data_IF_642116098102
#
_entry.id   IF_642116098102
#
_cell.length_a   1.000
_cell.length_b   1.000
_cell.length_c   1.000
_cell.angle_alpha   90.00
_cell.angle_beta   90.00
_cell.angle_gamma   90.00
#
_symmetry.space_group_name_H-M   'P 1'
#
loop_
_entity.id
_entity.type
_entity.pdbx_description
1 polymer ?
#
# COMPACT_ATOMS: atom_id res chain seq x y z
N UNK A 1 7.79 1.30 -22.46
CA UNK A 1 6.81 -0.72 -22.67
C UNK A 1 7.63 -1.43 -22.49
N UNK A 2 9.18 -1.49 -22.48
CA UNK A 2 9.84 -2.83 -21.43
C UNK A 2 9.18 -2.91 -20.60
N UNK A 3 9.30 -1.67 -19.41
CA UNK A 3 9.03 -2.78 -17.76
C UNK A 3 7.57 -3.27 -17.79
N UNK A 4 6.45 -2.88 -18.74
CA UNK A 4 4.88 -3.57 -18.71
C UNK A 4 5.21 -5.27 -19.04
N UNK A 5 6.33 -5.46 -19.97
CA UNK A 5 7.10 -6.13 -21.33
C UNK A 5 7.71 -7.33 -20.48
N UNK A 6 7.91 -7.08 -19.53
CA UNK A 6 9.83 -7.88 -18.92
C UNK A 6 8.56 -8.96 -17.53
N UNK A 7 9.21 -9.90 -17.38
CA UNK A 7 9.07 -10.78 -16.56
C UNK A 7 9.04 -10.32 -15.49
N UNK A 8 8.42 -10.52 -14.47
CA UNK A 8 8.41 -10.47 -13.03
C UNK A 8 10.16 -10.47 -12.40
N UNK A 9 10.88 -11.60 -12.72
CA UNK A 9 12.04 -12.08 -11.88
C UNK A 9 13.07 -11.34 -13.02
N UNK A 10 12.67 -10.38 -13.86
CA UNK A 10 14.02 -9.64 -14.62
C UNK A 10 13.55 -8.16 -13.72
N UNK A 11 12.44 -7.37 -13.40
CA UNK A 11 12.15 -6.36 -13.48
C UNK A 11 12.80 -5.60 -12.09
N UNK A 12 13.45 -6.36 -10.89
CA UNK A 12 14.60 -5.78 -10.03
C UNK A 12 15.75 -5.76 -10.87
N UNK A 13 16.26 -6.54 -11.58
CA UNK A 13 17.58 -6.54 -12.68
C UNK A 13 17.70 -5.44 -13.62
N UNK A 14 16.45 -4.90 -14.04
CA UNK A 14 16.22 -3.38 -14.76
C UNK A 14 16.69 -2.74 -14.64
N UNK A 15 18.22 -2.47 -14.97
CA UNK A 15 19.29 -1.05 -15.00
C UNK A 15 19.01 -0.20 -16.23
N UNK A 16 17.46 0.68 -16.37
CA UNK A 16 16.88 1.69 -16.94
C UNK A 16 17.15 2.85 -16.48
N UNK A 17 17.90 3.02 -17.09
CA UNK A 17 18.52 4.78 -16.94
C UNK A 17 17.14 5.66 -17.43
N UNK A 18 16.16 5.79 -16.55
CA UNK A 18 15.38 6.73 -16.41
C UNK A 18 15.89 8.36 -16.39
N UNK A 19 15.49 9.11 -17.84
CA UNK A 19 15.59 10.31 -17.63
C UNK A 19 14.77 11.24 -16.64
N UNK A 20 13.61 10.66 -16.28
CA UNK A 20 12.65 11.33 -14.82
C UNK A 20 13.00 10.83 -13.76
N UNK A 21 13.18 11.66 -12.92
CA UNK A 21 13.97 10.80 -11.77
C UNK A 21 12.15 9.93 -11.06
N UNK A 22 11.41 10.43 -11.27
CA UNK A 22 9.86 9.86 -10.48
C UNK A 22 9.64 7.93 -10.89
N UNK A 23 10.39 7.38 -12.45
CA UNK A 23 9.97 6.41 -13.07
C UNK A 23 10.92 5.79 -11.77
N UNK A 24 11.76 5.86 -11.28
CA UNK A 24 13.01 5.05 -10.47
C UNK A 24 11.71 4.65 -9.48
N UNK A 25 11.21 5.29 -8.48
CA UNK A 25 10.10 5.67 -7.31
C UNK A 25 9.25 4.83 -7.79
N UNK A 26 8.77 5.00 -9.26
CA UNK A 26 7.17 4.36 -9.82
C UNK A 26 7.64 2.94 -9.94
N UNK A 27 8.84 2.47 -10.44
CA UNK A 27 8.75 0.95 -10.76
C UNK A 27 9.07 0.49 -9.51
N UNK A 28 9.90 0.87 -8.67
CA UNK A 28 10.10 0.38 -7.24
C UNK A 28 8.28 -0.12 -6.67
N UNK A 29 7.77 0.80 -6.57
CA UNK A 29 6.54 0.81 -5.70
C UNK A 29 5.48 0.03 -7.00
N UNK A 30 6.19 -0.23 -7.96
CA UNK A 30 5.21 -1.20 -9.03
C UNK A 30 5.65 -2.64 -8.44
N UNK A 31 6.84 -2.85 -8.57
CA UNK A 31 7.58 -4.24 -8.15
C UNK A 31 6.89 -4.41 -7.09
N UNK A 32 7.04 -3.51 -5.95
CA UNK A 32 6.23 -3.72 -4.43
C UNK A 32 4.76 -4.27 -4.47
N UNK A 33 4.05 -3.65 -5.04
CA UNK A 33 2.54 -3.67 -4.96
C UNK A 33 1.79 -5.40 -5.89
N UNK A 34 2.88 -6.08 -7.12
CA UNK A 34 2.49 -6.63 -7.69
C UNK A 34 3.40 -7.69 -7.87
N UNK A 35 4.77 -7.80 -7.38
CA UNK A 35 5.58 -8.85 -7.88
C UNK A 35 6.59 -9.02 -6.40
N UNK A 36 5.77 -8.73 -5.05
CA UNK A 36 6.51 -8.77 -4.06
C UNK A 36 8.04 -9.36 -3.52
N UNK A 37 8.10 -10.47 -4.19
CA UNK A 37 8.83 -11.99 -4.15
C UNK A 37 10.25 -11.48 -5.17
N UNK A 38 10.14 -10.09 -6.21
CA UNK A 38 11.26 -9.57 -6.69
C UNK A 38 11.80 -8.96 -6.07
N UNK A 39 11.54 -8.33 -4.90
CA UNK A 39 12.27 -7.22 -3.94
C UNK A 39 13.18 -8.02 -2.95
N UNK A 40 14.31 -7.39 -2.95
CA UNK A 40 15.84 -7.59 -1.74
C UNK A 40 15.31 -7.27 -0.48
N UNK A 41 15.59 -8.42 0.35
CA UNK A 41 15.18 -8.03 1.61
C UNK A 41 15.28 -6.52 2.43
N UNK A 42 16.43 -6.13 2.19
CA UNK A 42 16.58 -4.32 1.89
C UNK A 42 15.10 -3.77 1.03
N UNK A 43 14.61 -3.82 -0.10
CA UNK A 43 13.67 -2.99 -0.45
C UNK A 43 12.73 -3.44 0.22
N UNK A 44 11.95 -4.76 0.87
CA UNK A 44 11.04 -4.93 1.65
C UNK A 44 11.13 -3.67 2.45
N UNK A 45 12.14 -4.17 3.56
CA UNK A 45 12.17 -2.95 4.91
C UNK A 45 12.08 -1.57 4.44
N UNK A 46 12.06 -0.99 3.42
CA UNK A 46 12.26 0.13 2.97
C UNK A 46 10.53 0.13 2.27
N UNK A 47 9.87 -0.80 1.88
CA UNK A 47 8.44 -0.52 1.34
C UNK A 47 8.00 -0.85 2.42
N UNK A 48 7.75 -1.88 3.48
CA UNK A 48 7.09 -1.68 5.00
C UNK A 48 7.29 -0.51 5.73
N UNK A 49 8.65 0.28 5.69
CA UNK A 49 8.18 1.47 6.25
C UNK A 49 7.67 2.26 5.51
N UNK A 50 7.58 1.87 4.39
CA UNK A 50 6.72 3.27 3.53
C UNK A 50 4.95 2.99 3.48
N UNK A 51 5.13 1.59 3.84
CA UNK A 51 3.21 1.23 3.91
C UNK A 51 3.05 1.64 5.72
N UNK A 52 3.86 1.54 6.22
CA UNK A 52 3.33 1.82 8.07
C UNK A 52 3.14 3.24 7.79
N UNK A 53 4.36 4.16 7.27
CA UNK A 53 4.16 5.35 7.27
C UNK A 53 2.42 6.04 6.33
N UNK A 54 2.24 5.45 5.75
CA UNK A 54 1.10 5.92 4.96
C UNK A 54 -0.18 5.30 5.79
N UNK A 55 -0.46 3.84 6.34
CA UNK A 55 -1.76 3.53 7.18
C UNK A 55 -1.57 4.45 8.68
N UNK A 56 -0.21 5.02 9.37
CA UNK A 56 -0.51 5.70 10.41
C UNK A 56 -0.58 7.23 9.87
N UNK A 57 -0.73 7.83 8.62
CA UNK A 57 -0.84 9.08 8.16
C UNK A 57 -2.16 9.30 8.86
N UNK A 58 -1.87 10.35 9.82
CA UNK A 58 -3.29 11.13 10.85
C UNK A 58 -4.16 11.59 9.74
N UNK A 59 -3.70 12.30 8.78
CA UNK A 59 -4.87 12.84 7.65
C UNK A 59 -5.77 11.57 7.01
N UNK A 60 -4.99 10.37 6.61
CA UNK A 60 -5.75 9.43 6.05
C UNK A 60 -6.53 9.08 7.08
N UNK A 61 -6.15 8.58 8.05
CA UNK A 61 -7.22 8.06 8.98
C UNK A 61 -8.18 9.00 9.39
N UNK A 62 -7.91 10.41 9.47
CA UNK A 62 -9.47 11.32 9.57
C UNK A 62 -10.26 11.10 9.01
N UNK A 63 -9.62 10.99 7.70
CA UNK A 63 -10.48 11.10 5.95
C UNK A 63 -10.96 9.34 5.83
N UNK A 64 -10.40 8.52 6.96
CA UNK A 64 -11.09 7.28 6.94
C UNK A 64 -12.65 7.03 7.72
N UNK A 65 -11.83 7.67 8.64
CA UNK A 65 -13.44 7.82 10.48
C UNK A 65 -14.46 9.12 9.20
N UNK A 66 -14.16 9.63 9.09
CA UNK A 66 -14.65 10.50 8.38
C UNK A 66 -15.84 9.95 7.40
N UNK A 67 -15.58 9.15 6.56
CA UNK A 67 -15.82 8.56 5.40
C UNK A 67 -16.29 7.06 5.59
N UNK A 68 -16.43 6.72 7.15
CA UNK A 68 -16.76 5.41 7.35
C UNK A 68 -18.11 5.98 8.30
N UNK A 69 -17.90 7.12 8.81
CA UNK A 69 -19.70 7.78 9.61
C UNK A 69 -20.02 7.78 8.62
N UNK A 70 -19.84 8.32 7.95
CA UNK A 70 -20.76 8.86 6.59
C UNK A 70 -21.54 8.41 5.84
N UNK A 71 -21.26 6.76 5.56
CA UNK A 71 -21.14 5.84 5.28
C UNK A 71 -22.08 4.57 6.18
N UNK A 72 -22.10 4.83 6.74
CA UNK A 72 -23.14 4.35 8.36
C UNK A 72 -24.77 5.14 8.77
N UNK A 73 -24.43 6.47 8.45
CA UNK A 73 -25.35 7.53 8.72
C UNK A 73 -26.23 7.36 7.47
N UNK A 74 -25.86 6.48 5.87
CA UNK A 74 -26.27 6.58 4.68
C UNK A 74 -26.97 5.48 4.73
N UNK A 75 -26.22 4.81 4.66
CA UNK A 75 -26.44 2.62 4.62
C UNK A 75 -27.29 2.59 5.53
N UNK A 76 -27.27 2.78 7.02
CA UNK A 76 -28.03 2.12 7.95
C UNK A 76 -27.56 0.56 8.57
N UNK A 77 -28.53 0.26 8.75
CA UNK A 77 -28.24 -1.54 9.33
C UNK A 77 -27.35 -2.12 8.22
N UNK A 78 -27.74 -2.14 6.59
CA UNK A 78 -27.67 -2.49 5.98
C UNK A 78 -25.92 -2.33 5.33
N UNK A 79 -25.61 -1.60 5.61
CA UNK A 79 -24.09 -1.09 5.57
C UNK A 79 -23.39 -1.44 6.60
N UNK A 80 -23.74 -2.21 7.68
CA UNK A 80 -23.35 -2.71 8.90
C UNK A 80 -22.47 -3.67 8.41
N UNK A 81 -22.82 -4.45 8.16
CA UNK A 81 -21.73 -6.11 7.77
C UNK A 81 -20.57 -5.57 6.78
N UNK A 82 -20.80 -4.74 6.00
CA UNK A 82 -19.73 -4.62 5.05
C UNK A 82 -18.48 -3.44 5.63
N UNK A 83 -19.25 -2.30 6.53
CA UNK A 83 -18.53 -1.79 7.11
C UNK A 83 -17.71 -2.20 8.44
N UNK A 84 -18.18 -3.46 8.65
CA UNK A 84 -17.69 -4.26 10.33
C UNK A 84 -16.06 -5.24 9.26
N UNK A 85 -16.55 -5.31 8.00
CA UNK A 85 -15.34 -6.53 7.05
C UNK A 85 -14.24 -5.38 7.14
N UNK A 86 -14.49 -4.15 7.33
CA UNK A 86 -13.57 -2.96 6.20
C UNK A 86 -12.70 -2.69 7.69
N UNK A 87 -13.40 -2.80 8.46
CA UNK A 87 -12.96 -2.40 10.39
C UNK A 87 -11.74 -3.83 10.42
N UNK A 88 -12.15 -4.65 10.37
CA UNK A 88 -11.46 -6.21 10.37
C UNK A 88 -10.32 -6.16 9.57
N UNK A 89 -9.93 -5.91 8.54
CA UNK A 89 -9.09 -5.28 6.97
C UNK A 89 -8.29 -4.42 7.77
N UNK A 90 -8.61 -3.60 7.91
CA UNK A 90 -7.69 -2.17 8.68
C UNK A 90 -6.73 -2.44 9.95
N UNK A 91 -7.81 -3.36 11.32
CA UNK A 91 -7.20 -4.13 12.35
C UNK A 91 -6.27 -5.28 11.37
N UNK A 92 -6.92 -5.72 10.59
CA UNK A 92 -5.13 -6.95 10.10
C UNK A 92 -4.20 -6.44 9.68
N UNK A 93 -4.37 -5.08 9.39
CA UNK A 93 -3.10 -4.27 8.51
C UNK A 93 -2.24 -4.01 9.99
N UNK A 94 -1.14 -4.21 9.58
CA UNK A 94 0.49 -3.79 10.39
C UNK A 94 0.27 -2.67 10.73
N UNK A 95 -0.86 -2.28 11.76
CA UNK A 95 -1.01 -0.78 12.41
C UNK A 95 0.32 -1.10 13.07
N UNK A 96 1.56 -0.21 13.01
CA UNK A 96 2.22 -0.06 13.89
C UNK A 96 2.46 -1.05 15.42
N UNK A 97 3.11 -2.40 15.08
CA UNK A 97 3.45 -3.03 16.59
C UNK A 97 4.76 -1.64 16.63
N UNK A 98 4.36 -0.60 17.22
CA UNK A 98 5.34 0.08 17.75
C UNK A 98 6.31 -0.75 19.29
N UNK A 99 7.19 -0.70 19.04
CA UNK A 99 8.52 -1.27 19.86
C UNK A 99 7.87 -1.07 21.51
N UNK A 100 7.38 -1.52 21.76
CA UNK A 100 7.19 -1.75 23.37
C UNK A 100 9.02 -1.56 23.63
#
# INVERSE_FOLDING_TARGET
QTVRRSAPGVLGRLDIPFRDSRLKEMLFRYRARNYPETLTEHEQSVWREFCLKRINDSGAREKYESGFAEALERGGDAARPLLDKLNTYIASLPIAAGNQ
#
